data_IF_810930667440
#
_entry.id   IF_810930667440
#
_cell.length_a   1.000
_cell.length_b   1.000
_cell.length_c   1.000
_cell.angle_alpha   90.00
_cell.angle_beta   90.00
_cell.angle_gamma   90.00
#
_symmetry.space_group_name_H-M   'P 1'
#
loop_
_entity.id
_entity.type
_entity.pdbx_description
1 polymer ?
#
# COMPACT_ATOMS: atom_id res chain seq x y z
N UNK A 1 28.42 7.81 -24.74
CA UNK A 1 27.81 6.78 -24.44
C UNK A 1 26.78 6.07 -24.34
N UNK A 2 25.76 5.93 -25.44
CA UNK A 2 24.43 5.73 -25.79
C UNK A 2 23.63 4.53 -24.09
N UNK A 3 23.47 5.33 -23.24
CA UNK A 3 22.92 4.45 -22.21
C UNK A 3 21.81 4.17 -23.17
N UNK A 4 21.59 2.63 -23.66
CA UNK A 4 20.90 1.69 -24.22
C UNK A 4 19.57 2.10 -23.56
N UNK A 5 18.25 2.30 -24.60
CA UNK A 5 17.15 2.41 -24.09
C UNK A 5 16.77 1.75 -23.50
N UNK A 6 16.37 1.08 -22.89
CA UNK A 6 15.88 -0.20 -21.88
C UNK A 6 16.41 0.21 -20.67
N UNK A 7 17.98 0.65 -20.46
CA UNK A 7 18.37 1.56 -19.00
C UNK A 7 17.83 2.75 -18.53
N UNK A 8 17.16 3.48 -19.23
CA UNK A 8 16.99 4.62 -19.32
C UNK A 8 15.00 4.27 -18.65
N UNK A 9 14.42 3.77 -19.69
CA UNK A 9 13.49 2.84 -19.26
C UNK A 9 13.17 2.69 -17.69
N UNK A 10 14.35 1.57 -17.58
CA UNK A 10 14.51 1.16 -15.78
C UNK A 10 14.67 2.29 -15.42
N UNK A 11 15.33 3.04 -15.12
CA UNK A 11 15.54 4.38 -14.48
C UNK A 11 14.57 5.04 -14.02
N UNK A 12 13.72 5.37 -15.34
CA UNK A 12 12.47 6.05 -15.22
C UNK A 12 11.04 5.60 -14.54
N UNK A 13 11.33 4.10 -14.58
CA UNK A 13 10.01 3.06 -13.77
C UNK A 13 10.48 2.61 -12.32
N UNK A 14 12.19 2.99 -11.93
CA UNK A 14 12.28 2.97 -10.86
C UNK A 14 12.07 4.05 -10.04
N UNK A 15 12.61 5.38 -10.68
CA UNK A 15 12.41 6.93 -10.06
C UNK A 15 10.35 6.91 -10.19
N UNK A 16 9.22 6.15 -11.17
CA UNK A 16 8.02 6.19 -10.79
C UNK A 16 7.87 5.78 -9.77
N UNK A 17 8.20 4.14 -9.55
CA UNK A 17 7.79 3.65 -8.29
C UNK A 17 8.61 4.10 -6.78
N UNK A 18 9.29 5.01 -6.64
CA UNK A 18 10.31 5.87 -5.74
C UNK A 18 8.66 6.45 -5.30
N UNK A 19 8.54 7.64 -6.35
CA UNK A 19 7.33 8.71 -6.23
C UNK A 19 6.19 7.73 -5.36
N UNK A 20 5.71 7.07 -5.74
CA UNK A 20 4.24 5.79 -5.65
C UNK A 20 4.73 5.86 -4.45
N UNK A 21 5.84 4.74 -4.56
CA UNK A 21 5.86 3.90 -2.63
C UNK A 21 5.91 5.27 -1.58
N UNK A 22 6.75 6.54 -2.06
CA UNK A 22 6.34 7.85 -1.60
C UNK A 22 4.52 8.10 -0.90
N UNK A 23 4.26 8.61 -1.95
CA UNK A 23 2.47 8.63 -1.76
C UNK A 23 1.89 7.36 -1.54
N UNK A 24 1.73 5.87 -1.37
CA UNK A 24 1.54 5.36 -0.98
C UNK A 24 2.02 5.60 1.04
N UNK A 25 2.74 5.55 1.38
CA UNK A 25 3.52 5.84 2.55
C UNK A 25 2.66 7.62 3.61
N UNK A 26 2.61 8.25 2.38
CA UNK A 26 2.15 9.31 2.55
C UNK A 26 0.17 9.55 2.88
N UNK A 27 -0.30 8.61 1.65
CA UNK A 27 -1.81 8.41 1.76
C UNK A 27 -2.06 7.27 3.13
N UNK A 28 -1.56 5.96 3.18
CA UNK A 28 -1.77 5.03 3.87
C UNK A 28 -1.88 5.79 5.51
N UNK A 29 -0.46 6.27 5.68
CA UNK A 29 0.14 6.64 7.05
C UNK A 29 -0.50 8.34 7.08
N UNK A 30 0.30 9.17 6.85
CA UNK A 30 0.15 10.58 7.31
C UNK A 30 -1.48 11.16 7.25
N UNK A 31 -1.83 10.90 6.19
CA UNK A 31 -3.20 11.27 5.54
C UNK A 31 -3.95 10.79 6.52
N UNK A 32 -3.95 9.47 6.57
CA UNK A 32 -5.12 8.85 7.72
C UNK A 32 -4.73 9.15 9.05
N UNK A 33 -3.90 9.51 9.36
CA UNK A 33 -3.16 9.88 10.82
C UNK A 33 -4.02 11.27 11.19
N UNK A 34 -3.45 12.57 10.14
CA UNK A 34 -4.40 13.54 10.17
C UNK A 34 -6.10 13.65 10.15
N UNK A 35 -6.30 13.09 9.07
CA UNK A 35 -7.80 12.74 8.41
C UNK A 35 -8.63 12.32 9.75
N UNK A 36 -8.18 11.64 10.78
CA UNK A 36 -8.77 11.23 11.67
C UNK A 36 -9.92 10.03 11.33
N UNK A 37 -9.12 9.41 10.34
CA UNK A 37 -9.96 8.18 9.24
C UNK A 37 -9.98 7.16 10.46
N UNK A 38 -9.56 7.06 11.63
CA UNK A 38 -10.09 5.82 12.81
C UNK A 38 -11.40 6.00 12.89
N UNK A 39 -11.58 7.32 14.10
CA UNK A 39 -12.95 8.07 14.62
C UNK A 39 -14.09 7.47 13.54
N UNK A 40 -13.54 7.95 12.17
CA UNK A 40 -14.85 8.33 11.29
C UNK A 40 -15.80 7.10 10.91
N UNK A 41 -15.12 6.04 10.54
CA UNK A 41 -15.71 4.81 9.87
C UNK A 41 -16.11 4.02 11.04
N UNK A 42 -15.70 4.06 12.38
CA UNK A 42 -16.28 3.42 13.90
C UNK A 42 -17.02 4.31 13.97
N UNK A 43 -17.64 5.66 14.32
CA UNK A 43 -18.09 6.61 14.72
C UNK A 43 -19.83 6.12 13.79
N UNK A 44 -19.28 6.48 12.38
CA UNK A 44 -20.37 5.96 11.40
C UNK A 44 -21.02 4.63 11.72
N UNK A 45 -20.27 3.53 11.93
CA UNK A 45 -20.66 2.50 12.05
C UNK A 45 -21.62 2.60 13.68
N UNK A 46 -21.07 2.88 14.54
CA UNK A 46 -21.84 2.85 15.82
C UNK A 46 -23.47 3.76 15.62
N UNK A 47 -23.85 4.75 15.07
CA UNK A 47 -24.67 5.45 14.82
C UNK A 47 -25.65 4.17 13.92
N UNK A 48 -25.30 3.32 12.88
CA UNK A 48 -25.86 2.37 12.06
C UNK A 48 -26.50 1.05 13.19
N UNK A 49 -25.99 1.42 13.72
CA UNK A 49 -26.39 -0.15 15.17
C UNK A 49 -26.98 0.27 16.54
N UNK A 50 -26.70 1.98 16.31
CA UNK A 50 -27.62 2.26 17.69
C UNK A 50 -28.95 2.15 16.79
N UNK A 51 -29.41 2.86 15.82
CA UNK A 51 -30.51 3.08 14.96
C UNK A 51 -31.58 1.13 14.82
N UNK A 52 -30.84 0.72 14.61
CA UNK A 52 -31.50 -0.71 14.58
C UNK A 52 -31.38 -1.85 15.91
N UNK A 53 -30.88 -1.03 17.22
CA UNK A 53 -30.37 -2.08 18.00
C UNK A 53 -30.75 -1.69 19.73
N UNK A 54 -32.20 -0.47 19.57
CA UNK A 54 -32.50 0.30 21.23
C UNK A 54 -33.04 -0.96 21.70
N UNK A 55 -32.84 -2.31 21.92
CA UNK A 55 -33.90 -3.04 22.13
C UNK A 55 -33.38 -3.83 23.24
N UNK A 56 -31.73 -4.50 23.11
CA UNK A 56 -31.50 -5.44 24.22
C UNK A 56 -30.08 -4.81 24.88
N UNK A 57 -29.83 -4.04 26.04
CA UNK A 57 -29.13 -3.16 26.37
C UNK A 57 -28.03 -3.51 27.26
N UNK A 58 -27.87 -4.26 28.05
CA UNK A 58 -27.04 -4.71 29.21
C UNK A 58 -25.63 -5.50 28.53
N UNK A 59 -26.21 -7.28 28.33
CA UNK A 59 -25.37 -8.00 27.98
C UNK A 59 -24.74 -7.93 26.64
N UNK A 60 -25.22 -7.38 25.69
CA UNK A 60 -25.03 -6.85 24.46
C UNK A 60 -23.80 -5.70 24.38
N UNK A 61 -24.11 -5.22 25.27
CA UNK A 61 -23.00 -3.95 25.47
C UNK A 61 -20.97 -4.39 25.61
N UNK A 62 -21.45 -5.13 26.54
CA UNK A 62 -19.68 -5.84 26.97
C UNK A 62 -19.39 -6.49 25.86
N UNK A 63 -20.02 -7.48 25.29
CA UNK A 63 -20.03 -7.85 23.51
C UNK A 63 -19.32 -6.83 21.95
N UNK A 64 -20.16 -5.82 22.82
CA UNK A 64 -20.17 -5.00 21.46
C UNK A 64 -18.92 -3.72 21.94
N UNK A 65 -18.41 -3.84 23.18
CA UNK A 65 -16.98 -2.79 23.23
C UNK A 65 -15.97 -4.04 23.13
N UNK A 66 -16.18 -4.99 23.64
CA UNK A 66 -15.03 -6.14 23.06
C UNK A 66 -14.49 -6.21 21.67
N UNK A 67 -15.46 -6.23 20.89
CA UNK A 67 -15.59 -6.30 19.61
C UNK A 67 -15.18 -5.14 18.66
N UNK A 68 -15.63 -3.99 19.12
CA UNK A 68 -15.42 -2.75 18.83
C UNK A 68 -13.36 -2.57 18.61
N UNK A 69 -13.07 -3.17 20.31
CA UNK A 69 -12.06 -2.59 20.49
C UNK A 69 -10.94 -4.25 19.15
N UNK A 70 -11.18 -5.31 19.34
CA UNK A 70 -11.04 -6.14 18.23
C UNK A 70 -10.78 -5.41 16.83
N UNK A 71 -11.61 -4.91 16.31
CA UNK A 71 -11.63 -4.05 14.97
C UNK A 71 -11.12 -3.22 14.61
N UNK A 72 -11.05 -2.35 15.81
CA UNK A 72 -9.87 -1.26 16.39
C UNK A 72 -8.48 -1.82 15.92
N UNK A 73 -7.94 -2.45 16.56
CA UNK A 73 -6.70 -3.62 16.73
C UNK A 73 -6.55 -4.00 15.40
N UNK A 74 -8.05 -4.38 14.79
CA UNK A 74 -7.08 -4.98 13.19
C UNK A 74 -7.24 -4.22 12.58
N UNK A 75 -7.56 -3.37 12.40
CA UNK A 75 -7.35 -1.86 11.41
C UNK A 75 -6.15 -1.11 11.57
N UNK A 76 -5.32 -0.80 13.25
CA UNK A 76 -4.38 -0.68 13.33
C UNK A 76 -3.31 -1.80 12.66
N UNK A 77 -3.27 -2.62 12.51
CA UNK A 77 -2.07 -3.91 12.45
C UNK A 77 -1.95 -3.54 10.91
N UNK A 78 -2.76 -3.35 9.98
CA UNK A 78 -3.07 -3.12 8.60
C UNK A 78 -2.47 -2.02 7.93
N UNK A 79 -2.81 -1.03 8.85
CA UNK A 79 -2.44 0.53 8.60
C UNK A 79 -0.44 0.37 9.08
N UNK A 80 -0.16 -0.36 9.96
CA UNK A 80 1.01 -0.65 10.01
C UNK A 80 1.99 -1.55 9.08
N UNK A 81 0.72 -2.80 8.69
CA UNK A 81 1.47 -3.47 7.50
C UNK A 81 1.51 -2.74 6.36
N UNK A 82 0.65 -1.75 5.72
CA UNK A 82 0.96 -0.89 4.29
C UNK A 82 2.38 0.04 4.57
N UNK A 83 2.31 -0.24 5.68
CA UNK A 83 3.40 1.89 5.90
C UNK A 83 4.11 0.69 5.79
N UNK A 84 4.61 -0.55 6.57
CA UNK A 84 5.74 -1.29 6.34
C UNK A 84 6.32 -1.80 5.13
N UNK A 85 5.58 -2.11 4.08
CA UNK A 85 5.61 -2.45 3.51
C UNK A 85 6.02 -1.48 2.02
N UNK A 86 4.95 0.09 2.37
CA UNK A 86 5.57 1.00 1.25
C UNK A 86 6.73 1.60 1.50
N UNK A 87 7.40 1.62 2.77
CA UNK A 87 8.37 1.31 3.52
C UNK A 87 9.77 0.40 2.70
N UNK A 88 9.54 -0.35 2.45
CA UNK A 88 10.34 -1.75 2.17
C UNK A 88 10.36 -1.70 0.69
N UNK A 89 9.19 -1.26 0.53
CA UNK A 89 9.26 -1.42 -1.75
C UNK A 89 10.22 -0.06 -2.07
N UNK A 90 9.76 1.22 -1.25
CA UNK A 90 10.57 2.09 -1.42
C UNK A 90 12.03 1.93 -1.29
N UNK A 91 12.61 1.62 -0.39
CA UNK A 91 14.13 1.06 0.17
C UNK A 91 14.49 0.12 -1.28
N UNK A 92 13.76 -0.35 -1.27
CA UNK A 92 14.30 -1.54 -2.68
C UNK A 92 14.35 -0.93 -3.79
N UNK A 93 13.13 -0.02 -4.44
CA UNK A 93 13.30 0.70 -5.25
C UNK A 93 14.16 1.82 -5.49
N UNK A 94 14.94 2.54 -3.90
CA UNK A 94 15.34 3.84 -4.29
C UNK A 94 16.89 2.83 -4.08
N UNK A 95 17.25 1.97 -3.40
CA UNK A 95 18.65 0.93 -3.78
C UNK A 95 19.28 0.66 -5.44
N UNK A 96 17.80 0.08 -5.76
CA UNK A 96 17.56 -0.26 -7.34
C UNK A 96 18.39 0.98 -8.02
N UNK A 97 17.33 1.93 -7.76
CA UNK A 97 17.62 3.76 -8.50
C UNK A 97 19.22 3.69 -8.53
N UNK A 98 19.95 3.63 -7.73
CA UNK A 98 21.09 4.29 -6.71
C UNK A 98 22.22 3.10 -7.51
N UNK A 99 21.92 1.96 -7.69
CA UNK A 99 22.82 1.00 -8.17
C UNK A 99 22.61 1.27 -9.59
N UNK A 100 22.05 1.47 -10.28
CA UNK A 100 21.47 1.66 -11.55
C UNK A 100 22.33 2.62 -12.03
N UNK A 101 22.29 4.24 -10.92
CA UNK A 101 22.92 5.33 -11.11
C UNK A 101 24.51 4.99 -10.92
N UNK A 102 25.11 4.45 -10.31
CA UNK A 102 25.87 4.57 -10.05
C UNK A 102 27.38 3.27 -10.92
N UNK A 103 26.13 2.30 -11.10
CA UNK A 103 27.37 1.17 -11.25
C UNK A 103 27.14 0.79 -12.39
N UNK A 104 26.81 2.01 -13.54
CA UNK A 104 26.73 1.43 -15.08
C UNK A 104 27.19 0.96 -15.67
N UNK A 105 28.66 0.95 -15.46
CA UNK A 105 30.00 0.28 -16.30
C UNK A 105 30.41 -1.09 -15.77
N UNK A 106 30.07 -1.51 -14.81
CA UNK A 106 30.87 -2.20 -13.40
C UNK A 106 30.59 -3.47 -13.38
N UNK A 107 31.44 -4.48 -14.16
CA UNK A 107 31.07 -5.81 -14.38
C UNK A 107 30.31 -6.53 -13.02
N UNK A 108 30.17 -5.96 -12.02
CA UNK A 108 29.34 -6.07 -10.46
C UNK A 108 28.19 -5.62 -11.02
N UNK A 109 27.39 -5.27 -12.11
CA UNK A 109 26.28 -5.25 -12.53
C UNK A 109 25.94 -6.57 -12.93
N UNK A 110 26.14 -7.36 -13.67
CA UNK A 110 26.13 -9.02 -14.00
C UNK A 110 25.74 -9.64 -12.38
N UNK A 111 26.23 -9.34 -11.45
CA UNK A 111 26.32 -10.33 -10.24
C UNK A 111 25.21 -9.85 -9.66
N UNK A 112 24.23 -8.27 -9.27
CA UNK A 112 23.40 -7.76 -8.90
C UNK A 112 21.85 -8.29 -9.64
N UNK A 113 22.17 -8.17 -11.02
CA UNK A 113 21.05 -7.99 -11.85
C UNK A 113 20.48 -8.95 -11.82
N UNK A 114 20.84 -9.92 -11.84
CA UNK A 114 20.18 -11.25 -11.01
C UNK A 114 18.91 -11.62 -10.59
N UNK A 115 19.09 -10.49 -8.89
CA UNK A 115 18.26 -10.24 -8.31
C UNK A 115 16.98 -9.30 -8.60
N UNK A 116 17.17 -8.46 -9.39
CA UNK A 116 16.62 -7.47 -9.64
C UNK A 116 14.95 -7.45 -10.39
N UNK A 117 14.75 -9.04 -11.04
CA UNK A 117 13.54 -9.07 -11.45
C UNK A 117 12.72 -10.14 -10.69
N UNK A 118 13.45 -10.83 -9.36
CA UNK A 118 12.76 -11.63 -8.32
C UNK A 118 11.81 -10.44 -7.12
N UNK A 119 13.29 -9.47 -6.73
CA UNK A 119 12.99 -7.95 -5.91
C UNK A 119 11.77 -7.81 -6.60
N UNK A 120 11.63 -7.29 -8.22
CA UNK A 120 10.66 -7.05 -8.71
C UNK A 120 8.82 -7.25 -8.43
N UNK A 121 9.46 -8.71 -8.85
CA UNK A 121 8.30 -9.37 -8.78
C UNK A 121 7.69 -9.38 -7.22
N UNK A 122 8.74 -9.38 -6.16
CA UNK A 122 7.96 -9.64 -4.71
C UNK A 122 7.80 -8.18 -4.66
N UNK A 123 8.23 -7.19 -4.81
CA UNK A 123 7.52 -5.42 -4.75
C UNK A 123 5.92 -5.69 -4.96
N UNK A 124 5.92 -6.46 -6.52
CA UNK A 124 4.59 -6.43 -7.18
C UNK A 124 3.78 -6.85 -6.68
N UNK A 125 4.04 -8.34 -5.42
CA UNK A 125 3.29 -8.77 -4.91
C UNK A 125 2.53 -7.88 -3.58
N UNK A 126 3.61 -7.78 -3.02
CA UNK A 126 3.23 -6.72 -1.70
C UNK A 126 2.43 -5.85 -1.97
N UNK A 127 2.51 -5.02 -3.16
CA UNK A 127 1.85 -4.08 -3.53
C UNK A 127 0.19 -4.13 -3.78
N UNK A 128 0.42 -5.73 -4.86
CA UNK A 128 -1.10 -6.10 -4.85
C UNK A 128 -1.78 -6.46 -3.44
N UNK A 129 -1.03 -6.94 -2.55
CA UNK A 129 -1.36 -7.45 -1.61
C UNK A 129 -2.27 -6.02 -0.45
N UNK A 130 -1.45 -4.57 -0.61
CA UNK A 130 -1.35 -3.63 -0.18
C UNK A 130 -2.70 -2.97 -0.97
N UNK A 131 -2.57 -3.68 -2.22
CA UNK A 131 -3.89 -2.60 -2.80
C UNK A 131 -5.24 -3.29 -2.70
N UNK A 132 -5.27 -4.94 -2.23
CA UNK A 132 -6.53 -5.48 -1.69
C UNK A 132 -6.76 -5.55 -0.36
N UNK A 133 -6.02 -5.03 0.08
CA UNK A 133 -6.31 -4.90 1.90
C UNK A 133 -6.86 -3.12 1.96
N UNK A 134 -6.14 -2.07 1.22
CA UNK A 134 -6.78 -1.14 0.86
C UNK A 134 -8.35 -1.02 0.35
N UNK A 135 -8.30 -1.84 -0.55
CA UNK A 135 -9.94 -1.77 -1.87
C UNK A 135 -10.93 -2.52 -0.73
N UNK A 136 -10.49 -3.38 0.73
CA UNK A 136 -11.21 -4.22 1.43
C UNK A 136 -11.72 -3.32 2.30
N UNK A 137 -11.06 -2.80 3.10
CA UNK A 137 -11.28 -1.55 4.33
C UNK A 137 -11.95 -0.62 3.28
N UNK A 138 -11.52 0.36 2.21
CA UNK A 138 -12.44 1.46 1.63
C UNK A 138 -14.10 1.17 1.71
N UNK A 139 -14.32 -0.33 1.23
CA UNK A 139 -15.96 -0.68 0.79
C UNK A 139 -16.24 -0.03 1.81
N UNK A 140 -17.22 0.55 1.98
CA UNK A 140 -18.70 0.90 3.26
C UNK A 140 -19.37 -0.11 2.82
N UNK A 141 -19.76 -0.98 3.21
CA UNK A 141 -20.75 -2.38 2.55
C UNK A 141 -22.11 -1.63 2.53
N UNK A 142 -22.71 -0.98 3.28
CA UNK A 142 -24.04 -0.01 3.54
C UNK A 142 -23.86 0.45 3.00
N UNK A 143 -23.19 1.69 2.30
CA UNK A 143 -23.85 2.16 0.64
C UNK A 143 -22.60 1.91 -0.20
N UNK A 144 -22.69 1.40 -1.32
CA UNK A 144 -22.36 0.15 -2.14
C UNK A 144 -21.14 1.91 -2.87
N UNK A 145 -20.73 2.33 -2.07
CA UNK A 145 -20.13 4.30 -2.40
C UNK A 145 -18.56 3.89 -1.64
N UNK A 146 -17.50 4.06 -2.20
CA UNK A 146 -16.36 3.84 -1.89
C UNK A 146 -16.07 5.22 -1.45
N UNK A 147 -15.50 4.92 0.18
CA UNK A 147 -14.92 6.12 0.71
C UNK A 147 -13.75 6.96 -0.22
N UNK A 148 -14.13 7.68 -0.91
CA UNK A 148 -13.06 8.37 -1.11
C UNK A 148 -11.77 8.70 -1.15
N UNK A 149 -11.58 8.44 0.73
CA UNK A 149 -9.97 8.81 1.20
C UNK A 149 -9.39 7.37 0.99
N UNK A 150 -10.08 6.29 1.03
CA UNK A 150 -9.20 5.10 0.69
C UNK A 150 -8.87 4.89 -0.87
N UNK A 151 -9.88 5.00 -2.06
CA UNK A 151 -9.98 4.72 -3.22
C UNK A 151 -8.15 5.45 -3.47
N UNK A 152 -7.63 6.09 -3.29
CA UNK A 152 -6.67 6.34 -3.54
C UNK A 152 -5.23 6.39 -3.50
N UNK A 153 -4.93 5.07 -2.25
CA UNK A 153 -3.83 4.67 -1.39
C UNK A 153 -4.40 3.12 -2.29
N UNK A 154 -5.58 2.25 -2.79
CA UNK A 154 -5.35 1.52 -3.34
C UNK A 154 -5.23 1.76 -4.85
N UNK A 155 -5.50 3.08 -5.26
CA UNK A 155 -5.39 3.04 -6.72
C UNK A 155 -3.51 3.55 -7.26
N UNK A 156 -3.11 3.71 -5.82
CA UNK A 156 -1.91 4.08 -6.31
C UNK A 156 -0.53 2.87 -5.71
N UNK A 157 -1.39 1.90 -4.65
CA UNK A 157 -1.30 0.29 -4.42
C UNK A 157 -1.02 -0.06 -5.87
N UNK A 158 -2.14 -0.13 -6.47
CA UNK A 158 -2.61 -0.92 -7.95
C UNK A 158 -1.78 -0.80 -8.83
N UNK A 159 -1.36 0.48 -8.87
CA UNK A 159 -0.54 1.34 -10.07
C UNK A 159 0.81 0.94 -10.01
N UNK A 160 1.34 0.76 -8.45
CA UNK A 160 2.50 0.38 -7.62
C UNK A 160 2.65 -1.00 -8.37
N UNK A 161 1.93 -2.30 -7.94
CA UNK A 161 2.18 -3.35 -8.64
C UNK A 161 2.39 -3.60 -10.09
N UNK A 162 1.66 -2.88 -10.63
CA UNK A 162 1.71 -3.18 -12.09
C UNK A 162 3.13 -2.47 -12.89
N UNK A 163 3.08 -1.36 -11.94
CA UNK A 163 4.79 -0.89 -12.38
C UNK A 163 5.73 -1.62 -11.78
N UNK A 164 5.98 -2.40 -10.92
CA UNK A 164 6.83 -3.42 -10.49
C UNK A 164 6.79 -4.86 -11.53
N UNK A 165 5.27 -5.38 -12.12
CA UNK A 165 5.16 -6.23 -13.06
C UNK A 165 5.41 -5.80 -14.41
N UNK A 166 5.50 -4.55 -14.86
CA UNK A 166 6.25 -4.28 -16.69
C UNK A 166 7.81 -3.95 -15.69
N UNK A 167 8.19 -3.49 -14.94
CA UNK A 167 9.84 -3.62 -14.31
C UNK A 167 10.48 -5.04 -14.64
N UNK A 168 9.52 -6.02 -13.92
CA UNK A 168 10.06 -7.86 -14.01
C UNK A 168 9.73 -8.10 -15.55
N UNK A 169 8.55 -7.29 -16.31
CA UNK A 169 8.82 -7.60 -18.00
C UNK A 169 9.61 -7.23 -18.54
N UNK A 170 10.40 -5.96 -17.98
CA UNK A 170 11.46 -5.07 -19.13
C UNK A 170 13.10 -6.07 -18.43
N UNK A 171 12.87 -6.78 -17.49
CA UNK A 171 14.34 -7.39 -17.07
C UNK A 171 14.05 -8.88 -17.89
N UNK A 172 13.08 -9.41 -18.26
CA UNK A 172 13.52 -10.82 -18.84
C UNK A 172 13.61 -10.53 -20.32
#
# INVERSE_FOLDING_TARGET
MLTRPRERLLLFLYFTSVISSLLLCYYSGIYCLYSKCLPSWLAKNRQRVQENGQLVEDGRSKMRIKNENDTASSYQIFELFVICTATFILLLSFIWLLANSIFKNAEIRQTYGRFEMPTAVICSLFAGICAVTEFHYSIDYSFLHWSDKWTFAGIDATALSFLHAIIAFALH
#
